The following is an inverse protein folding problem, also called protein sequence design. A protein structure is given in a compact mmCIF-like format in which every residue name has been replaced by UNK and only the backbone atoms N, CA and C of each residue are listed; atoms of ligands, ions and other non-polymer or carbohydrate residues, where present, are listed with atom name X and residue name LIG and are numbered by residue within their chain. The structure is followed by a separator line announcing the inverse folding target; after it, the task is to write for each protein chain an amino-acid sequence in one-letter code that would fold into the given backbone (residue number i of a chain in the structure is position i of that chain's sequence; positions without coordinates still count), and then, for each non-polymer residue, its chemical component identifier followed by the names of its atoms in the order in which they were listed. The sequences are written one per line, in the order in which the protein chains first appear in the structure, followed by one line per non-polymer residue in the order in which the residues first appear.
data_IF_364470185324
#
_entry.id   IF_364470185324
#
_cell.length_a   1.000
_cell.length_b   1.000
_cell.length_c   1.000
_cell.angle_alpha   90.00
_cell.angle_beta   90.00
_cell.angle_gamma   90.00
#
_symmetry.space_group_name_H-M   'P 1'
#
loop_
_entity.id
_entity.type
_entity.pdbx_description
1 polymer ?
#
# COMPACT_ATOMS: atom_id res chain seq x y z
N UNK A 1 3.08 -9.01 26.62
CA UNK A 1 3.63 -10.05 26.01
C UNK A 1 4.24 -10.99 27.33
N UNK A 2 3.67 -12.32 27.80
CA UNK A 2 4.32 -13.23 28.51
C UNK A 2 5.43 -14.25 28.71
N UNK A 3 6.16 -14.51 29.49
CA UNK A 3 6.75 -15.03 29.16
C UNK A 3 7.21 -16.73 28.52
N UNK A 4 6.28 -17.66 28.60
CA UNK A 4 6.10 -18.26 28.66
C UNK A 4 5.66 -18.43 26.84
N UNK A 5 4.59 -17.58 26.13
CA UNK A 5 4.74 -16.37 24.90
C UNK A 5 5.85 -16.24 24.01
N UNK A 6 6.68 -15.75 24.48
CA UNK A 6 8.42 -15.39 24.41
C UNK A 6 8.88 -16.95 23.77
N UNK A 7 9.25 -17.44 24.83
CA UNK A 7 10.18 -18.27 24.73
C UNK A 7 9.29 -19.55 23.80
N UNK A 8 7.69 -19.76 23.42
CA UNK A 8 7.55 -20.29 22.35
C UNK A 8 7.51 -19.54 21.10
N UNK A 9 7.39 -18.60 20.89
CA UNK A 9 7.72 -18.08 19.46
C UNK A 9 9.30 -17.53 19.20
N UNK A 10 10.09 -17.80 20.12
CA UNK A 10 11.68 -17.83 19.99
C UNK A 10 12.20 -19.69 19.53
N UNK A 11 11.10 -20.89 20.13
CA UNK A 11 11.72 -21.86 19.75
C UNK A 11 10.75 -21.92 18.62
N UNK A 12 9.35 -21.59 18.05
CA UNK A 12 8.89 -21.71 16.92
C UNK A 12 9.46 -21.28 15.90
N UNK A 13 10.44 -19.82 15.73
CA UNK A 13 11.09 -19.13 14.54
C UNK A 13 12.48 -19.82 14.53
N UNK A 14 13.31 -20.47 15.61
CA UNK A 14 14.52 -21.12 15.46
C UNK A 14 14.03 -22.25 14.73
N UNK A 15 13.30 -23.27 15.26
CA UNK A 15 13.03 -24.39 14.28
C UNK A 15 12.13 -24.63 13.07
N UNK A 16 11.66 -23.02 12.17
CA UNK A 16 11.45 -22.82 10.95
C UNK A 16 11.83 -22.07 10.12
N UNK A 17 12.78 -21.13 10.69
CA UNK A 17 13.14 -19.95 10.15
C UNK A 17 14.28 -20.66 8.94
N UNK A 18 14.89 -21.66 8.61
CA UNK A 18 16.02 -21.96 7.73
C UNK A 18 15.06 -22.01 6.70
N UNK A 19 13.99 -22.80 6.26
CA UNK A 19 13.31 -22.46 4.97
C UNK A 19 11.86 -21.78 5.22
N UNK A 20 11.63 -20.39 4.45
CA UNK A 20 11.00 -19.82 4.05
C UNK A 20 9.49 -20.42 3.58
N UNK A 21 9.29 -21.54 3.44
CA UNK A 21 8.01 -22.12 2.94
C UNK A 21 7.72 -22.84 3.84
N UNK A 22 8.65 -23.81 4.73
CA UNK A 22 8.23 -24.26 5.67
C UNK A 22 8.10 -23.38 6.97
N UNK A 23 8.42 -22.17 7.17
CA UNK A 23 8.27 -21.27 8.40
C UNK A 23 6.43 -20.92 7.61
N UNK A 24 6.21 -20.24 6.61
CA UNK A 24 5.43 -19.85 5.93
C UNK A 24 4.26 -20.88 6.04
N UNK A 25 4.01 -21.99 6.12
CA UNK A 25 3.40 -23.31 6.12
C UNK A 25 3.02 -23.48 7.72
N UNK A 26 4.00 -23.37 8.69
CA UNK A 26 4.29 -23.39 9.89
C UNK A 26 3.31 -22.54 10.62
N UNK A 27 3.82 -21.32 10.14
CA UNK A 27 3.05 -20.19 10.64
C UNK A 27 1.61 -20.41 10.18
N UNK A 28 1.36 -20.99 9.11
CA UNK A 28 -0.23 -20.46 8.49
C UNK A 28 -1.11 -21.97 9.72
N UNK A 29 -0.17 -22.55 9.93
CA UNK A 29 -0.69 -23.92 10.54
C UNK A 29 -1.27 -23.37 12.19
N UNK A 30 0.15 -22.11 12.70
CA UNK A 30 -0.27 -21.99 14.08
C UNK A 30 -1.65 -20.10 14.21
N UNK A 31 -1.91 -20.04 12.97
CA UNK A 31 -2.55 -18.69 12.85
C UNK A 31 -3.81 -19.19 11.96
N UNK A 32 -4.06 -21.11 11.70
CA UNK A 32 -4.89 -21.33 11.41
C UNK A 32 -6.32 -21.24 12.64
N UNK A 33 -6.61 -19.77 12.74
CA UNK A 33 -8.13 -19.66 13.13
C UNK A 33 -8.76 -20.00 11.77
N UNK A 34 -9.89 -20.89 12.37
CA UNK A 34 -10.75 -21.90 11.41
C UNK A 34 -11.49 -20.94 10.46
N UNK A 35 -10.19 -20.54 9.50
CA UNK A 35 -10.78 -19.84 7.93
C UNK A 35 -12.00 -20.53 7.57
N UNK A 36 -12.86 -20.87 8.34
CA UNK A 36 -14.36 -20.74 7.91
C UNK A 36 -14.44 -19.26 7.52
N UNK A 37 -14.21 -18.97 6.59
CA UNK A 37 -15.09 -17.76 5.37
C UNK A 37 -16.38 -18.00 5.72
N UNK A 38 -16.58 -17.60 7.31
CA UNK A 38 -18.15 -17.33 7.02
C UNK A 38 -18.62 -16.10 6.70
N UNK A 39 -18.93 -16.36 5.42
CA UNK A 39 -19.97 -15.64 5.20
C UNK A 39 -21.14 -15.77 5.85
N UNK A 40 -21.80 -14.72 6.19
CA UNK A 40 -22.82 -14.58 6.95
C UNK A 40 -23.68 -15.26 6.14
N UNK A 41 -24.65 -16.41 6.94
CA UNK A 41 -25.25 -17.29 6.45
C UNK A 41 -26.77 -16.79 6.14
N UNK A 42 -27.12 -15.57 6.02
CA UNK A 42 -27.95 -14.41 5.60
C UNK A 42 -27.46 -13.76 4.09
N UNK A 43 -26.07 -13.93 3.75
CA UNK A 43 -26.10 -13.06 2.78
C UNK A 43 -26.05 -13.58 1.52
N UNK A 44 -27.45 -12.94 1.08
CA UNK A 44 -27.76 -13.76 -0.66
C UNK A 44 -26.94 -13.45 -1.44
N UNK A 45 -26.23 -14.52 -2.13
CA UNK A 45 -24.98 -15.27 -2.62
C UNK A 45 -25.23 -14.84 -4.49
N UNK A 46 -26.50 -14.60 -4.81
CA UNK A 46 -26.37 -14.07 -5.87
C UNK A 46 -27.01 -12.44 -6.05
N UNK A 47 -27.72 -12.09 -4.78
CA UNK A 47 -26.99 -10.62 -4.38
C UNK A 47 -25.54 -10.14 -4.32
N UNK A 48 -24.76 -10.62 -3.67
CA UNK A 48 -23.45 -10.31 -4.11
C UNK A 48 -22.56 -10.66 -5.22
N UNK A 49 -23.27 -12.11 -5.60
CA UNK A 49 -22.78 -12.11 -7.38
C UNK A 49 -23.11 -11.12 -8.19
N UNK A 50 -23.87 -10.52 -8.31
CA UNK A 50 -24.77 -9.40 -9.08
C UNK A 50 -23.87 -7.90 -9.19
N UNK A 51 -23.70 -7.79 -7.42
CA UNK A 51 -23.25 -6.77 -7.31
C UNK A 51 -21.37 -6.82 -7.34
N UNK A 52 -21.08 -7.97 -7.47
CA UNK A 52 -19.92 -8.24 -8.02
C UNK A 52 -19.69 -7.39 -9.75
N UNK A 53 -20.01 -8.37 -10.13
CA UNK A 53 -20.29 -8.20 -11.45
C UNK A 53 -20.70 -6.89 -12.28
N UNK A 54 -21.78 -6.05 -11.63
CA UNK A 54 -22.12 -4.54 -11.74
C UNK A 54 -20.81 -3.66 -11.41
N UNK A 55 -20.23 -4.16 -10.30
CA UNK A 55 -19.19 -3.27 -10.14
C UNK A 55 -17.69 -3.73 -10.79
N UNK A 56 -17.38 -4.51 -11.58
CA UNK A 56 -16.51 -4.99 -12.44
C UNK A 56 -17.25 -4.34 -13.81
N UNK A 57 -18.26 -4.65 -14.42
CA UNK A 57 -18.52 -3.76 -15.66
C UNK A 57 -18.85 -2.50 -15.81
N UNK A 58 -19.37 -1.55 -14.79
CA UNK A 58 -18.52 0.07 -14.10
C UNK A 58 -16.99 0.44 -14.32
N UNK A 59 -15.86 -0.65 -14.05
CA UNK A 59 -14.74 -0.96 -13.98
C UNK A 59 -14.34 -0.85 -15.18
N UNK A 60 -14.66 -1.58 -15.96
CA UNK A 60 -14.38 -1.85 -17.30
C UNK A 60 -14.89 -1.04 -18.31
N UNK A 61 -16.11 -0.47 -18.28
CA UNK A 61 -16.48 0.57 -19.28
C UNK A 61 -15.59 1.75 -18.45
N UNK A 62 -15.41 2.35 -17.24
CA UNK A 62 -14.98 3.43 -17.08
C UNK A 62 -13.50 3.14 -17.69
N UNK A 63 -12.48 2.38 -17.94
CA UNK A 63 -10.97 2.08 -18.57
C UNK A 63 -10.64 3.50 -19.25
N UNK A 64 -12.17 3.59 -20.67
CA UNK A 64 -11.55 4.42 -21.45
C UNK A 64 -11.61 6.07 -21.23
N UNK A 65 -12.23 6.17 -20.13
CA UNK A 65 -12.56 7.60 -19.85
C UNK A 65 -11.19 7.75 -18.90
N UNK A 66 -10.81 6.96 -18.21
CA UNK A 66 -9.75 7.33 -17.37
C UNK A 66 -8.19 7.18 -18.44
N UNK A 67 -8.36 6.51 -19.31
CA UNK A 67 -7.19 6.41 -20.66
C UNK A 67 -7.26 8.37 -21.05
N UNK A 68 -8.25 8.52 -21.77
CA UNK A 68 -8.55 9.52 -22.95
C UNK A 68 -8.44 10.95 -21.30
N UNK A 69 -8.36 10.60 -19.99
CA UNK A 69 -8.26 11.93 -18.69
C UNK A 69 -6.94 12.03 -18.91
N UNK A 70 -6.46 10.92 -18.70
CA UNK A 70 -4.63 10.44 -19.16
C UNK A 70 -3.94 10.96 -19.81
N UNK A 71 -4.48 11.16 -21.10
CA UNK A 71 -4.02 11.23 -22.64
C UNK A 71 -4.11 13.01 -22.39
N UNK A 72 -5.13 13.89 -21.81
CA UNK A 72 -4.83 15.18 -21.43
C UNK A 72 -3.97 16.13 -20.84
N UNK A 73 -3.20 15.16 -19.99
CA UNK A 73 -2.20 15.17 -18.90
C UNK A 73 -0.68 15.65 -19.20
N UNK A 74 -0.84 14.69 -20.92
CA UNK A 74 0.40 14.28 -21.15
C UNK A 74 1.02 15.99 -22.38
N UNK A 75 -0.35 16.16 -23.28
CA UNK A 75 -0.35 17.20 -23.62
C UNK A 75 0.00 18.20 -23.13
N UNK A 76 -0.70 18.68 -21.66
CA UNK A 76 -0.10 20.20 -21.18
C UNK A 76 1.20 19.45 -20.43
N UNK A 77 1.44 18.96 -20.31
CA UNK A 77 3.12 18.90 -20.26
C UNK A 77 3.77 19.07 -21.44
N UNK A 78 3.90 19.32 -22.25
CA UNK A 78 4.63 19.25 -23.27
C UNK A 78 5.02 20.84 -23.74
N UNK A 79 3.73 21.61 -23.17
CA UNK A 79 3.53 22.92 -23.73
C UNK A 79 4.58 23.85 -22.47
N UNK A 80 4.72 23.09 -21.06
CA UNK A 80 5.49 23.44 -19.99
C UNK A 80 7.02 23.00 -20.60
N UNK A 81 7.04 21.63 -20.92
CA UNK A 81 8.61 21.23 -21.44
C UNK A 81 9.07 22.47 -22.28
N UNK A 82 8.49 23.01 -23.36
CA UNK A 82 8.76 23.47 -24.59
C UNK A 82 9.37 25.67 -23.90
N UNK A 83 8.70 25.84 -23.24
CA UNK A 83 9.23 26.88 -22.65
C UNK A 83 10.26 27.41 -21.32
N UNK A 84 10.29 25.88 -20.93
CA UNK A 84 11.87 25.83 -20.07
C UNK A 84 13.47 25.14 -20.61
N UNK A 85 13.26 24.78 -21.82
CA UNK A 85 14.38 24.85 -22.79
C UNK A 85 15.22 26.13 -23.31
N UNK A 86 14.11 26.89 -23.42
CA UNK A 86 14.81 28.45 -23.65
C UNK A 86 15.52 29.06 -22.39
N UNK A 87 15.15 29.15 -21.18
CA UNK A 87 15.82 29.45 -19.89
C UNK A 87 17.00 28.64 -19.62
N UNK A 88 17.72 27.27 -20.12
CA UNK A 88 18.22 26.46 -19.67
C UNK A 88 19.53 26.44 -20.14
N UNK A 89 19.81 27.61 -20.87
CA UNK A 89 21.09 27.82 -21.77
C UNK A 89 21.93 29.04 -20.83
N UNK A 90 21.44 29.57 -20.15
CA UNK A 90 22.31 30.50 -19.13
C UNK A 90 22.68 30.16 -17.45
N UNK A 91 22.08 29.00 -17.23
CA UNK A 91 22.68 28.44 -15.92
C UNK A 91 24.01 27.02 -15.88
N UNK A 92 24.82 26.82 -16.84
CA UNK A 92 26.44 26.53 -16.76
C UNK A 92 26.84 26.53 -15.50
N UNK A 93 26.44 26.51 -14.37
CA UNK A 93 27.38 26.22 -12.95
C UNK A 93 26.76 25.42 -11.49
N UNK A 94 26.59 24.41 -11.77
CA UNK A 94 26.83 23.76 -10.14
C UNK A 94 26.32 21.95 -10.15
N UNK A 95 26.83 21.37 -9.79
CA UNK A 95 27.13 19.91 -9.88
C UNK A 95 26.15 19.17 -9.22
N UNK A 96 25.86 18.09 -9.54
CA UNK A 96 24.76 17.24 -8.95
C UNK A 96 24.54 17.04 -7.50
N UNK A 97 23.23 16.74 -7.13
CA UNK A 97 23.03 17.01 -5.47
C UNK A 97 22.18 15.62 -5.30
N UNK A 98 23.16 14.77 -4.35
CA UNK A 98 22.56 12.92 -4.01
C UNK A 98 21.33 13.62 -2.91
N UNK A 99 20.25 12.45 -3.61
CA UNK A 99 19.03 12.35 -2.89
C UNK A 99 19.24 11.71 -1.72
N UNK A 100 19.18 12.39 -0.74
CA UNK A 100 19.34 12.00 0.68
C UNK A 100 17.60 11.86 1.08
N UNK A 101 17.52 11.20 2.03
CA UNK A 101 16.50 10.39 2.62
C UNK A 101 16.43 10.78 4.34
N UNK A 102 15.28 11.51 4.68
CA UNK A 102 15.02 12.08 5.11
C UNK A 102 14.94 11.16 6.26
N UNK A 103 15.82 10.80 7.79
CA UNK A 103 15.57 10.31 8.69
C UNK A 103 14.23 10.49 9.63
N UNK A 104 13.15 9.81 9.69
CA UNK A 104 11.90 10.11 10.34
C UNK A 104 12.03 9.77 11.69
N UNK A 105 12.41 10.35 12.86
CA UNK A 105 13.01 10.60 13.71
C UNK A 105 11.53 10.33 15.01
N UNK A 106 11.66 9.30 15.97
CA UNK A 106 10.14 9.20 17.21
C UNK A 106 9.41 10.50 17.67
N UNK A 107 10.37 11.49 17.23
CA UNK A 107 9.25 13.10 17.74
C UNK A 107 8.63 13.37 16.47
N UNK A 108 8.56 12.62 15.58
CA UNK A 108 7.42 13.09 14.73
C UNK A 108 6.64 11.97 14.11
N UNK A 109 6.41 11.06 14.89
CA UNK A 109 5.73 9.70 15.00
C UNK A 109 4.72 9.99 16.28
N UNK A 110 5.38 10.38 16.66
CA UNK A 110 4.67 10.99 18.26
C UNK A 110 3.77 12.42 18.23
N UNK A 111 4.18 13.13 17.33
CA UNK A 111 3.28 14.62 16.93
C UNK A 111 2.21 14.11 15.79
N UNK A 112 2.18 13.41 15.40
CA UNK A 112 1.08 12.53 14.24
C UNK A 112 0.06 11.87 15.35
N UNK A 113 0.53 10.89 16.03
CA UNK A 113 -0.38 10.31 17.18
C UNK A 113 -1.43 10.85 17.81
N UNK A 114 -0.73 11.79 18.52
CA UNK A 114 -1.19 13.16 19.36
C UNK A 114 -2.67 13.75 18.44
N UNK A 115 -1.89 14.52 17.10
CA UNK A 115 -3.00 15.32 16.21
C UNK A 115 -4.01 14.51 16.09
N UNK A 116 -3.98 12.68 15.53
CA UNK A 116 -5.16 12.05 15.17
C UNK A 116 -5.99 11.93 16.71
N UNK A 117 -5.67 12.21 17.79
CA UNK A 117 -6.89 12.12 19.03
C UNK A 117 -7.41 13.39 19.01
N UNK A 118 -6.95 14.41 18.69
CA UNK A 118 -7.90 15.48 19.02
C UNK A 118 -8.69 15.77 18.01
N UNK A 119 -9.13 14.84 16.85
CA UNK A 119 -10.20 14.78 15.88
C UNK A 119 -11.39 14.13 16.00
N UNK A 120 -10.99 13.06 17.16
CA UNK A 120 -12.03 12.08 17.56
C UNK A 120 -13.11 12.62 18.84
N UNK A 121 -13.09 13.56 19.10
CA UNK A 121 -14.41 14.20 20.19
C UNK A 121 -15.10 15.16 19.68
#
# INVERSE_FOLDING_TARGET
MSKARNEFYTQFMEENSEDQGKLFSAAKELLAVENKLSFPDHLDKNKLANKAAKFFVIKVDGIPSEIDSMKILVTETHEFASHNMQQSAERHQKPSTERKYVAITVAHIQRIVESEQDRVK
#
